data_IF_344435740505
#
_entry.id   IF_344435740505
#
_cell.length_a   1.000
_cell.length_b   1.000
_cell.length_c   1.000
_cell.angle_alpha   90.00
_cell.angle_beta   90.00
_cell.angle_gamma   90.00
#
_symmetry.space_group_name_H-M   'P 1'
#
loop_
_entity.id
_entity.type
_entity.pdbx_description
1 polymer ?
#
# COMPACT_ATOMS: atom_id res chain seq x y z
N UNK A 1 14.18 13.13 15.93
CA UNK A 1 13.32 12.01 16.03
C UNK A 1 13.16 11.32 14.94
N UNK A 2 13.08 9.71 14.54
CA UNK A 2 13.42 9.03 13.65
C UNK A 2 11.41 8.91 13.69
N UNK A 3 11.11 9.68 12.46
CA UNK A 3 9.44 9.66 12.18
C UNK A 3 9.52 8.10 12.26
N UNK A 4 8.40 7.58 12.62
CA UNK A 4 7.80 5.82 12.61
C UNK A 4 8.11 5.91 11.34
N UNK A 5 9.12 5.17 10.66
CA UNK A 5 8.56 4.33 9.13
C UNK A 5 7.24 3.56 8.59
N UNK A 6 6.25 4.10 7.81
CA UNK A 6 4.94 4.05 7.73
C UNK A 6 4.35 2.81 9.04
N UNK A 7 3.18 3.26 9.08
CA UNK A 7 2.74 2.35 10.09
C UNK A 7 1.87 1.26 8.64
N UNK A 8 1.54 1.79 7.61
CA UNK A 8 1.50 0.52 6.27
C UNK A 8 2.19 1.65 4.87
N UNK A 9 3.10 0.54 4.08
CA UNK A 9 3.86 1.19 3.19
C UNK A 9 3.10 0.21 2.24
N UNK A 10 3.20 0.15 1.31
CA UNK A 10 2.80 -0.43 -0.19
C UNK A 10 4.13 0.35 -0.77
N UNK A 11 4.95 -0.96 -1.72
CA UNK A 11 6.07 -0.62 -2.64
C UNK A 11 5.68 -1.83 -3.61
N UNK A 12 6.06 -0.82 -5.21
CA UNK A 12 6.40 -1.48 -6.03
C UNK A 12 7.18 -2.47 -6.38
N UNK A 13 7.30 -3.88 -7.01
CA UNK A 13 8.28 -4.91 -6.88
C UNK A 13 10.14 -3.92 -6.85
N UNK A 14 10.09 -3.11 -7.75
CA UNK A 14 11.52 -2.42 -7.79
C UNK A 14 11.94 -1.83 -6.52
N UNK A 15 11.17 -1.87 -5.41
CA UNK A 15 10.77 -1.21 -4.38
C UNK A 15 10.41 0.18 -4.07
N UNK A 16 10.69 1.31 -4.94
CA UNK A 16 9.67 2.43 -5.09
C UNK A 16 8.50 2.18 -4.49
N UNK A 17 8.67 3.33 -3.17
CA UNK A 17 6.99 3.36 -2.34
C UNK A 17 5.95 4.06 -3.60
N UNK A 18 5.04 3.21 -3.34
CA UNK A 18 3.64 3.66 -4.05
C UNK A 18 3.03 4.69 -2.99
N UNK A 19 2.67 4.15 -1.54
CA UNK A 19 1.66 4.37 -0.65
C UNK A 19 2.06 4.52 0.29
N UNK A 20 1.95 5.20 1.16
CA UNK A 20 2.85 4.93 2.55
C UNK A 20 1.42 5.81 3.80
N UNK A 21 1.21 4.90 4.92
CA UNK A 21 0.12 6.03 5.89
C UNK A 21 1.21 5.90 6.81
N UNK A 22 1.42 6.86 7.26
CA UNK A 22 1.76 7.51 8.88
C UNK A 22 0.42 7.40 9.81
N UNK A 23 1.05 7.08 11.15
CA UNK A 23 0.82 6.73 12.24
C UNK A 23 -0.54 7.70 12.77
N UNK A 24 0.27 9.09 12.39
CA UNK A 24 -1.27 9.84 12.71
C UNK A 24 -2.21 9.57 11.62
N UNK A 25 -2.35 8.74 10.49
CA UNK A 25 -3.14 8.88 9.25
C UNK A 25 -3.02 9.75 7.75
N UNK A 26 -1.56 10.66 7.88
CA UNK A 26 -1.49 11.38 6.95
C UNK A 26 -1.28 10.32 6.10
N UNK A 27 -1.18 10.62 4.66
CA UNK A 27 -0.52 10.09 3.53
C UNK A 27 0.30 10.51 2.66
N UNK A 28 1.28 9.57 2.25
CA UNK A 28 2.39 9.92 1.47
C UNK A 28 2.20 8.98 -0.05
N UNK A 29 2.29 9.77 -0.99
CA UNK A 29 2.59 8.61 -2.36
C UNK A 29 3.87 8.88 -2.94
N UNK A 30 4.40 7.81 -3.61
CA UNK A 30 5.28 7.99 -4.32
C UNK A 30 5.54 9.03 -5.20
N UNK A 31 6.72 9.51 -5.76
CA UNK A 31 7.02 10.79 -6.81
C UNK A 31 6.26 10.70 -7.85
N UNK A 32 6.23 9.19 -8.11
CA UNK A 32 5.28 9.08 -9.58
C UNK A 32 3.87 8.62 -9.53
N UNK A 33 2.92 9.36 -8.60
CA UNK A 33 1.88 9.09 -8.40
C UNK A 33 1.11 9.55 -7.79
N UNK A 34 -0.08 10.10 -8.54
CA UNK A 34 -0.98 10.96 -8.06
C UNK A 34 -1.67 9.96 -7.20
N UNK A 35 -2.69 11.50 -6.30
CA UNK A 35 -3.66 10.65 -5.02
C UNK A 35 -4.20 9.73 -5.63
N UNK A 36 -4.85 9.86 -6.28
CA UNK A 36 -6.12 9.01 -6.68
C UNK A 36 -5.26 7.25 -7.56
N UNK A 37 -4.45 7.67 -8.03
CA UNK A 37 -3.79 6.29 -8.80
C UNK A 37 -3.32 5.84 -7.70
N UNK A 38 -2.34 6.35 -6.61
CA UNK A 38 -2.32 5.64 -5.44
C UNK A 38 -3.30 4.83 -4.54
N UNK A 39 -4.22 5.43 -4.81
CA UNK A 39 -5.21 5.11 -3.44
C UNK A 39 -5.82 3.99 -4.16
N UNK A 40 -5.82 4.08 -5.39
CA UNK A 40 -6.91 2.53 -6.44
C UNK A 40 -5.63 1.25 -6.60
N UNK A 41 -4.22 1.68 -6.51
CA UNK A 41 -3.41 0.61 -6.39
C UNK A 41 -3.11 0.00 -5.45
N UNK A 42 -3.36 0.88 -4.54
CA UNK A 42 -3.55 0.40 -2.63
C UNK A 42 -4.63 -0.75 -2.49
N UNK A 43 -5.56 -0.22 -2.75
CA UNK A 43 -7.07 -0.88 -2.44
C UNK A 43 -6.90 -2.15 -3.32
N UNK A 44 -6.48 -2.31 -4.54
CA UNK A 44 -6.30 -3.32 -6.12
C UNK A 44 -5.55 -3.98 -5.20
N UNK A 45 -4.01 -3.73 -4.12
CA UNK A 45 -3.31 -5.17 -3.59
C UNK A 45 -3.56 -5.25 -2.53
N UNK A 46 -4.53 -4.40 -2.10
CA UNK A 46 -5.51 -5.27 -0.43
C UNK A 46 -6.53 -6.56 -1.10
N UNK A 47 -7.07 -6.01 -2.05
CA UNK A 47 -8.01 -7.01 -2.60
C UNK A 47 -7.12 -8.37 -3.23
N UNK A 48 -6.04 -8.14 -3.75
CA UNK A 48 -5.38 -9.02 -4.30
C UNK A 48 -5.23 -10.16 -3.08
N UNK A 49 -4.17 -9.38 -2.18
CA UNK A 49 -3.89 -10.15 -1.00
C UNK A 49 -4.87 -10.66 -0.43
N UNK A 50 -5.77 -10.49 -0.08
CA UNK A 50 -7.38 -11.18 0.70
C UNK A 50 -7.37 -12.02 0.20
N UNK A 51 -7.95 -12.24 -1.58
CA UNK A 51 -8.41 -13.38 -2.04
C UNK A 51 -6.91 -14.10 -1.98
N UNK A 52 -6.17 -13.65 -2.21
CA UNK A 52 -4.28 -15.16 -1.94
C UNK A 52 -4.60 -15.68 -0.10
N UNK A 53 -4.82 -15.18 0.83
CA UNK A 53 -5.15 -15.39 2.06
C UNK A 53 -6.31 -15.91 2.77
N UNK A 54 -7.19 -15.80 1.42
CA UNK A 54 -8.75 -16.88 1.70
C UNK A 54 -8.36 -18.49 1.43
N UNK A 55 -8.43 -19.67 2.59
CA UNK A 55 -8.10 -20.52 2.54
C UNK A 55 -8.88 -21.54 1.31
N UNK A 56 -10.57 -20.97 1.01
CA UNK A 56 -11.61 -21.32 0.29
C UNK A 56 -11.35 -21.47 -1.24
N UNK A 57 -10.31 -20.68 -1.52
CA UNK A 57 -9.81 -20.25 -3.29
C UNK A 57 -9.93 -21.35 -3.58
N UNK A 58 -8.98 -22.62 -2.89
CA UNK A 58 -8.46 -24.11 -3.96
C UNK A 58 -9.66 -24.58 -3.76
N UNK A 59 -10.17 -25.13 -4.64
CA UNK A 59 -11.13 -25.89 -5.24
C UNK A 59 -11.35 -25.89 -6.73
#
# INVERSE_FOLDING_TARGET
MTEPEFAIALHEDDGTLLVGIHPDGNITTGPNYQPDTAAREFWDAVTRAAQAASPWGQT
#
